data_IF_629730152779
#
_entry.id   IF_629730152779
#
_cell.length_a   1.000
_cell.length_b   1.000
_cell.length_c   1.000
_cell.angle_alpha   90.00
_cell.angle_beta   90.00
_cell.angle_gamma   90.00
#
_symmetry.space_group_name_H-M   'P 1'
#
loop_
_entity.id
_entity.type
_entity.pdbx_description
1 polymer ?
#
# COMPACT_ATOMS: atom_id res chain seq x y z
N UNK A 1 2.67 -15.51 6.96
CA UNK A 1 1.33 -15.48 7.35
C UNK A 1 0.35 -16.12 6.91
N UNK A 2 -0.58 -16.94 7.39
CA UNK A 2 -1.14 -18.07 6.61
C UNK A 2 -2.32 -17.43 5.65
N UNK A 3 -2.71 -18.00 4.43
CA UNK A 3 -3.43 -17.46 3.75
C UNK A 3 -3.34 -16.13 2.96
N UNK A 4 -1.95 -15.76 3.03
CA UNK A 4 -1.64 -14.25 2.52
C UNK A 4 -2.00 -14.00 1.44
N UNK A 5 -1.55 -15.04 0.40
CA UNK A 5 -2.28 -14.60 -0.84
C UNK A 5 -4.13 -14.39 -1.85
N UNK A 6 -4.48 -14.84 -0.36
CA UNK A 6 -5.93 -14.74 0.21
C UNK A 6 -6.30 -13.11 -0.46
N UNK A 7 -7.33 -13.10 -1.58
CA UNK A 7 -8.01 -11.69 -1.95
C UNK A 7 -8.66 -11.03 -0.94
N UNK A 8 -9.28 -11.74 0.56
CA UNK A 8 -10.29 -11.00 1.17
C UNK A 8 -9.44 -10.20 1.71
N UNK A 9 -7.48 -10.85 1.87
CA UNK A 9 -7.19 -9.73 2.93
C UNK A 9 -7.12 -8.26 1.94
N UNK A 10 -7.45 -8.16 0.84
CA UNK A 10 -7.23 -6.92 0.65
C UNK A 10 -8.65 -5.74 0.89
N UNK A 11 -9.79 -6.50 1.31
CA UNK A 11 -11.53 -5.85 1.30
C UNK A 11 -11.35 -5.30 2.83
N UNK A 12 -11.51 -4.29 3.06
CA UNK A 12 -11.48 -3.70 4.50
C UNK A 12 -12.71 -4.28 5.46
N UNK A 13 -13.88 -4.59 4.85
CA UNK A 13 -15.06 -5.09 5.60
C UNK A 13 -14.26 -6.76 6.14
N UNK A 14 -13.60 -7.37 5.01
CA UNK A 14 -12.88 -8.82 5.14
C UNK A 14 -11.74 -8.88 6.39
N UNK A 15 -11.13 -7.73 6.29
CA UNK A 15 -9.77 -7.40 7.29
C UNK A 15 -10.50 -7.08 9.00
N UNK A 16 -11.41 -6.39 8.68
CA UNK A 16 -12.28 -5.79 10.07
C UNK A 16 -12.34 -7.23 10.98
N UNK A 17 -13.66 -8.09 9.89
CA UNK A 17 -14.28 -9.27 10.48
C UNK A 17 -13.07 -10.26 10.87
N UNK A 18 -12.44 -10.71 9.49
CA UNK A 18 -10.70 -11.85 10.12
C UNK A 18 -9.94 -11.50 10.78
N UNK A 19 -9.49 -10.39 11.00
CA UNK A 19 -8.15 -9.65 11.27
C UNK A 19 -6.71 -10.17 10.50
N UNK A 20 -7.05 -9.88 8.97
CA UNK A 20 -5.97 -10.52 8.22
C UNK A 20 -6.52 -9.37 7.53
N UNK A 21 -4.94 -8.68 6.99
CA UNK A 21 -4.66 -7.44 6.20
C UNK A 21 -3.54 -7.94 5.14
N UNK A 22 -3.32 -7.41 4.29
CA UNK A 22 -2.36 -6.67 3.64
C UNK A 22 -1.23 -5.79 4.11
N UNK A 23 0.13 -5.85 3.85
CA UNK A 23 0.60 -4.14 4.14
C UNK A 23 -0.36 -3.12 3.96
N UNK A 24 -0.71 -3.21 2.54
CA UNK A 24 -1.67 -2.00 2.03
C UNK A 24 -3.15 -2.14 2.76
N UNK A 25 -4.12 -2.30 2.85
CA UNK A 25 -4.54 -2.76 4.03
C UNK A 25 -5.09 -2.30 5.04
N UNK A 26 -3.80 -3.24 5.77
CA UNK A 26 -3.86 -2.28 7.35
C UNK A 26 -3.10 -0.72 7.05
N UNK A 27 -2.47 -0.36 5.99
CA UNK A 27 -2.14 1.10 6.03
C UNK A 27 -3.31 1.91 5.44
N UNK A 28 -4.08 1.46 4.65
CA UNK A 28 -5.42 2.27 4.71
C UNK A 28 -5.96 2.17 5.67
N UNK A 29 -6.54 1.30 6.67
CA UNK A 29 -6.60 1.26 7.85
C UNK A 29 -6.71 2.26 8.76
N UNK A 30 -4.94 2.16 8.48
CA UNK A 30 -4.11 3.10 9.89
C UNK A 30 -4.34 4.69 9.18
N UNK A 31 -4.22 4.98 8.09
CA UNK A 31 -4.60 6.20 7.97
C UNK A 31 -6.42 6.43 7.88
N UNK A 32 -7.33 5.62 7.60
CA UNK A 32 -8.73 6.08 8.08
C UNK A 32 -9.21 6.01 9.53
N UNK A 33 -8.04 5.74 10.40
CA UNK A 33 -7.76 5.83 12.12
C UNK A 33 -7.67 7.22 12.31
N UNK A 34 -6.57 7.28 11.95
CA UNK A 34 -5.48 8.45 12.51
C UNK A 34 -6.34 9.60 11.93
N UNK A 35 -6.58 9.92 10.66
CA UNK A 35 -7.92 10.80 9.88
C UNK A 35 -8.62 11.37 11.27
N UNK A 36 -9.19 10.41 11.77
CA UNK A 36 -10.52 10.57 12.89
C UNK A 36 -10.18 11.21 13.94
N UNK A 37 -8.80 10.82 14.39
CA UNK A 37 -7.75 11.39 15.78
C UNK A 37 -7.38 12.63 15.23
N UNK A 38 -7.38 13.22 14.27
CA UNK A 38 -6.89 14.73 13.60
C UNK A 38 -5.14 14.32 13.36
N UNK A 39 -4.75 13.21 13.37
CA UNK A 39 -3.39 13.10 12.68
C UNK A 39 -3.35 12.29 10.71
N UNK A 40 -2.47 13.41 10.09
CA UNK A 40 -2.85 13.00 9.36
C UNK A 40 -1.26 12.16 8.99
N UNK A 41 -1.94 11.14 8.38
CA UNK A 41 -1.04 9.73 7.60
C UNK A 41 -1.07 9.90 6.27
N UNK A 42 0.27 9.51 5.40
CA UNK A 42 0.40 9.31 4.29
C UNK A 42 0.70 8.13 3.59
N UNK A 43 0.35 7.86 2.68
CA UNK A 43 0.51 6.72 2.19
C UNK A 43 2.07 5.75 1.77
N UNK A 44 2.86 5.26 1.85
CA UNK A 44 4.41 4.85 1.53
C UNK A 44 4.58 3.86 0.89
N UNK A 45 4.77 3.95 -0.21
CA UNK A 45 4.85 2.70 -0.77
C UNK A 45 6.34 2.07 -1.24
N UNK A 46 7.05 0.92 -0.92
CA UNK A 46 8.21 0.61 -1.08
C UNK A 46 8.33 -0.67 -2.13
N UNK A 47 8.94 -0.79 -2.55
CA UNK A 47 8.76 -2.31 -3.74
C UNK A 47 8.71 -3.57 -2.72
N UNK A 48 7.75 -4.32 -2.74
CA UNK A 48 7.32 -5.61 -1.82
C UNK A 48 6.93 -5.12 -0.89
N UNK A 49 6.35 -3.81 0.10
CA UNK A 49 5.65 -3.54 1.04
C UNK A 49 5.04 -2.23 1.17
N UNK A 50 4.08 -1.67 1.90
CA UNK A 50 3.59 -0.70 1.87
C UNK A 50 3.51 -0.29 3.89
N UNK A 51 3.68 0.73 4.00
CA UNK A 51 3.48 1.35 4.98
C UNK A 51 2.64 2.85 4.88
N UNK A 52 2.91 3.48 6.53
CA UNK A 52 2.86 5.22 6.71
C UNK A 52 3.58 6.31 7.23
N UNK A 53 3.17 7.14 6.34
CA UNK A 53 4.41 7.82 6.69
C UNK A 53 3.56 9.08 7.50
N UNK A 54 4.02 10.43 8.46
CA UNK A 54 3.80 10.93 9.03
C UNK A 54 4.45 12.74 9.07
N UNK A 55 4.53 13.52 8.28
CA UNK A 55 5.61 14.58 8.43
C UNK A 55 4.67 16.21 8.64
N UNK A 56 3.89 16.26 9.51
CA UNK A 56 3.14 16.90 10.59
C UNK A 56 4.63 17.73 11.24
N UNK A 57 5.49 17.86 11.47
CA UNK A 57 6.44 17.95 12.25
C UNK A 57 7.90 17.76 11.67
N UNK A 58 8.44 18.72 12.56
CA UNK A 58 10.34 18.87 11.50
C UNK A 58 10.66 17.22 11.83
N UNK A 59 10.52 16.33 12.19
CA UNK A 59 11.10 14.96 12.52
C UNK A 59 9.68 13.64 11.88
N UNK A 60 10.18 13.88 10.72
CA UNK A 60 9.17 12.82 9.76
C UNK A 60 9.57 11.27 10.50
N UNK A 61 8.14 10.26 10.57
CA UNK A 61 8.53 9.55 10.95
C UNK A 61 7.67 8.15 10.32
N UNK A 62 8.11 7.08 10.35
CA UNK A 62 7.24 6.00 9.07
C UNK A 62 7.51 4.90 10.14
N UNK A 63 5.61 4.20 10.03
CA UNK A 63 5.31 3.31 11.07
C UNK A 63 4.46 1.75 10.06
N UNK A 64 4.82 0.56 10.60
CA UNK A 64 4.89 -0.33 9.51
C UNK A 64 3.21 -0.97 10.43
N UNK A 65 2.28 -0.90 9.76
CA UNK A 65 0.87 -1.45 10.38
C UNK A 65 1.16 -3.30 10.43
N UNK A 66 2.15 -3.83 9.08
CA UNK A 66 2.25 -5.07 9.19
C UNK A 66 2.51 -6.00 10.09
N UNK A 67 4.18 -4.90 10.34
CA UNK A 67 5.13 -5.18 11.35
C UNK A 67 4.88 -4.51 12.51
N UNK A 68 3.51 -5.19 13.05
CA UNK A 68 2.55 -5.11 14.40
C UNK A 68 2.99 -3.44 15.04
N UNK A 69 2.83 -2.60 14.04
CA UNK A 69 3.34 -0.85 14.37
C UNK A 69 4.57 -0.61 14.54
N UNK A 70 5.60 -1.23 13.92
CA UNK A 70 7.01 -0.90 13.88
C UNK A 70 7.09 0.57 13.31
N UNK A 71 7.45 1.42 14.06
CA UNK A 71 8.37 2.80 14.04
C UNK A 71 9.41 2.56 13.37
N UNK A 72 9.64 3.82 12.26
CA UNK A 72 10.68 4.06 11.53
C UNK A 72 11.34 5.27 11.45
N UNK A 73 12.41 5.77 11.58
CA UNK A 73 13.28 6.91 11.48
C UNK A 73 13.60 7.04 10.14
N UNK A 74 14.01 8.70 9.10
CA UNK A 74 14.15 8.28 7.40
C UNK A 74 15.43 7.26 7.28
N UNK A 75 16.26 7.31 8.18
CA UNK A 75 17.57 6.54 7.86
C UNK A 75 17.29 5.22 8.57
N UNK A 76 16.05 4.84 9.13
CA UNK A 76 15.82 3.50 9.93
C UNK A 76 15.22 3.03 8.28
N UNK A 77 14.56 3.29 7.93
CA UNK A 77 13.35 2.53 6.36
C UNK A 77 14.54 2.88 5.66
N UNK A 78 15.20 4.12 5.66
CA UNK A 78 16.65 3.56 4.37
C UNK A 78 17.02 2.51 4.80
N UNK A 79 17.87 2.28 5.71
CA UNK A 79 18.50 0.74 5.98
C UNK A 79 17.29 -0.49 6.07
N UNK A 80 16.48 -0.73 6.16
CA UNK A 80 15.57 -1.36 5.13
C UNK A 80 15.23 -1.88 3.81
N UNK A 81 15.34 -0.73 3.35
CA UNK A 81 15.27 -0.94 1.96
C UNK A 81 16.64 -1.58 1.04
N UNK A 82 17.39 -0.62 2.12
CA UNK A 82 19.16 -1.36 1.27
C UNK A 82 19.46 -2.95 1.58
N UNK A 83 18.75 -3.54 2.81
CA UNK A 83 19.17 -4.84 3.83
C UNK A 83 18.06 -5.55 2.83
N UNK A 84 17.11 -5.29 2.12
CA UNK A 84 16.34 -5.50 1.04
C UNK A 84 17.43 -5.90 -0.89
N UNK A 85 18.33 -5.63 -0.80
CA UNK A 85 19.07 -5.08 -1.96
C UNK A 85 18.45 -4.78 -2.49
N UNK A 86 17.55 -3.40 -2.59
CA UNK A 86 16.84 -2.55 -3.37
C UNK A 86 18.11 -0.97 -3.52
N UNK A 87 17.91 -0.48 -4.81
CA UNK A 87 18.48 0.67 -4.41
C UNK A 87 17.74 2.02 -3.55
N UNK A 88 17.73 2.17 -2.54
CA UNK A 88 16.81 3.37 -1.82
C UNK A 88 17.07 5.02 -2.93
N UNK A 89 15.52 4.96 -3.11
CA UNK A 89 15.31 6.17 -3.80
C UNK A 89 14.36 7.00 -3.41
N UNK A 90 15.08 8.33 -3.41
CA UNK A 90 13.75 9.37 -2.44
C UNK A 90 12.28 9.08 -2.73
N UNK A 91 11.94 8.42 -4.10
CA UNK A 91 10.28 8.33 -4.20
C UNK A 91 9.82 7.22 -3.14
N UNK A 92 10.93 6.09 -2.47
CA UNK A 92 10.37 5.32 -1.32
C UNK A 92 10.48 6.43 -0.11
N UNK A 93 10.94 7.05 0.14
CA UNK A 93 10.60 7.82 1.21
C UNK A 93 9.42 8.99 1.43
N UNK A 94 8.72 9.16 -0.16
CA UNK A 94 7.55 10.12 -0.43
C UNK A 94 5.81 9.57 -0.37
N UNK A 95 5.34 10.46 0.29
CA UNK A 95 4.18 9.85 0.03
C UNK A 95 3.51 9.19 -1.60
N UNK A 96 3.19 8.12 -1.74
CA UNK A 96 2.48 7.50 -3.04
C UNK A 96 0.95 8.38 -3.73
N UNK A 97 0.77 8.58 -4.71
CA UNK A 97 -0.15 9.41 -4.73
C UNK A 97 -1.24 8.08 -4.32
N UNK A 98 -2.72 8.37 -4.54
CA UNK A 98 -3.46 7.96 -4.43
C UNK A 98 -4.33 7.00 -5.95
N UNK A 99 -3.85 7.60 -6.96
CA UNK A 99 -3.71 6.25 -8.19
C UNK A 99 -2.83 5.12 -7.60
N UNK A 100 -1.25 5.57 -7.37
CA UNK A 100 -0.64 4.37 -7.48
C UNK A 100 -1.12 3.30 -6.27
N UNK A 101 -1.38 3.89 -4.71
CA UNK A 101 -2.24 3.23 -3.87
C UNK A 101 -3.26 2.40 -4.76
N UNK A 102 -4.10 2.98 -5.34
CA UNK A 102 -5.04 2.08 -5.90
C UNK A 102 -4.75 1.38 -7.04
N UNK A 103 -3.59 1.17 -7.68
CA UNK A 103 -2.81 0.53 -8.03
C UNK A 103 -2.41 -0.56 -8.15
N UNK A 104 -1.29 -0.39 -6.91
CA UNK A 104 -1.33 -1.39 -5.59
C UNK A 104 -2.41 -2.04 -5.37
N UNK A 105 -3.46 -1.18 -4.67
CA UNK A 105 -4.62 -2.86 -4.89
C UNK A 105 -4.89 -3.46 -5.83
N UNK A 106 -5.24 -3.13 -6.88
CA UNK A 106 -5.88 -3.87 -8.31
C UNK A 106 -4.51 -5.30 -8.46
N UNK A 107 -3.21 -4.97 -8.47
CA UNK A 107 -2.42 -5.49 -8.87
C UNK A 107 -1.95 -6.80 -7.42
N UNK A 108 -2.43 -6.71 -6.52
CA UNK A 108 -2.58 -7.25 -5.50
C UNK A 108 -3.61 -8.69 -5.56
N UNK A 109 -5.00 -7.71 -5.87
CA UNK A 109 -5.93 -8.36 -6.41
C UNK A 109 -6.04 -9.46 -7.62
N UNK A 110 -5.42 -8.68 -8.25
CA UNK A 110 -5.16 -9.62 -9.95
C UNK A 110 -4.65 -10.29 -9.30
N UNK A 111 -2.78 -10.44 -8.68
CA UNK A 111 -2.02 -11.67 -8.77
C UNK A 111 -2.49 -12.61 -7.51
N UNK A 112 -3.56 -12.36 -6.68
CA UNK A 112 -4.11 -13.14 -5.56
C UNK A 112 -5.37 -14.31 -6.17
N UNK A 113 -6.46 -13.27 -7.23
CA UNK A 113 -6.98 -14.25 -8.18
C UNK A 113 -6.60 -14.86 -8.88
N UNK A 114 -5.32 -14.61 -9.31
CA UNK A 114 -4.43 -15.66 -10.67
C UNK A 114 -4.55 -16.63 -9.92
N UNK A 115 -3.76 -16.28 -8.73
CA UNK A 115 -2.80 -17.40 -8.05
C UNK A 115 -4.15 -18.62 -7.42
N UNK A 116 -5.43 -18.33 -7.34
CA UNK A 116 -6.34 -18.93 -7.10
C UNK A 116 -7.62 -19.19 -8.17
N UNK A 117 -6.89 -19.75 -9.42
CA UNK A 117 -7.57 -20.02 -10.33
C UNK A 117 -8.82 -19.03 -11.09
N UNK A 118 -9.18 -17.89 -9.75
CA UNK A 118 -10.54 -17.12 -10.30
C UNK A 118 -10.36 -16.12 -11.63
N UNK A 119 -9.73 -16.61 -12.71
CA UNK A 119 -9.62 -15.88 -13.72
C UNK A 119 -10.21 -14.54 -14.45
N UNK A 120 -11.74 -14.60 -14.35
CA UNK A 120 -12.40 -13.63 -14.64
C UNK A 120 -12.56 -12.17 -13.18
N UNK A 121 -11.83 -12.75 -11.88
CA UNK A 121 -12.02 -11.63 -11.41
C UNK A 121 -10.39 -11.16 -11.42
N UNK A 122 -9.32 -11.64 -11.58
CA UNK A 122 -7.73 -11.39 -12.63
C UNK A 122 -8.06 -10.59 -13.59
N UNK A 123 -9.03 -10.74 -14.34
CA UNK A 123 -9.45 -10.04 -15.41
C UNK A 123 -9.97 -8.84 -15.28
N UNK A 124 -11.14 -8.51 -14.53
CA UNK A 124 -11.67 -7.48 -13.76
C UNK A 124 -10.85 -6.49 -13.27
N UNK A 125 -10.16 -6.95 -12.05
CA UNK A 125 -9.47 -5.93 -11.24
C UNK A 125 -8.31 -5.40 -12.72
N UNK A 126 -7.58 -6.10 -13.47
CA UNK A 126 -7.00 -5.67 -14.54
C UNK A 126 -7.27 -4.97 -15.08
N UNK A 127 -8.45 -4.86 -15.61
CA UNK A 127 -9.50 -3.42 -16.56
C UNK A 127 -9.02 -2.16 -15.71
N UNK A 128 -9.77 -2.42 -14.45
CA UNK A 128 -9.03 -1.01 -13.51
C UNK A 128 -8.02 -0.38 -13.64
N UNK A 129 -6.90 -1.46 -13.65
CA UNK A 129 -5.30 -0.98 -13.56
C UNK A 129 -4.95 -0.17 -15.54
N UNK A 130 -6.00 -0.69 -15.77
CA UNK A 130 -5.90 0.08 -17.49
C UNK A 130 -6.38 1.31 -17.57
N UNK A 131 -7.65 1.45 -16.80
CA UNK A 131 -8.16 2.53 -17.06
C UNK A 131 -7.77 3.74 -15.89
N UNK A 132 -6.97 3.32 -14.85
CA UNK A 132 -6.36 4.42 -13.77
C UNK A 132 -5.29 5.04 -14.60
N UNK A 133 -4.38 4.03 -15.25
CA UNK A 133 -3.21 4.38 -16.77
C UNK A 133 -3.87 5.37 -17.51
N UNK A 134 -5.00 5.24 -18.41
CA UNK A 134 -5.49 5.79 -19.22
C UNK A 134 -5.79 7.43 -18.86
N UNK A 135 -6.13 7.60 -18.12
CA UNK A 135 -6.76 8.53 -17.18
C UNK A 135 -5.68 9.49 -16.48
N UNK A 136 -4.67 8.98 -16.47
CA UNK A 136 -3.20 9.81 -15.76
C UNK A 136 -2.80 10.30 -17.10
N UNK A 137 -2.37 9.53 -18.36
CA UNK A 137 -1.99 9.93 -19.40
C UNK A 137 -2.81 11.15 -20.50
N UNK A 138 -4.18 10.97 -20.10
CA UNK A 138 -4.95 12.19 -20.52
C UNK A 138 -4.52 13.22 -19.49
N UNK A 139 -5.07 13.56 -18.51
CA UNK A 139 -4.35 14.42 -17.68
C UNK A 139 -2.68 15.07 -17.58
N UNK A 140 -1.82 14.25 -18.14
CA UNK A 140 -0.37 14.51 -18.08
C UNK A 140 -0.52 15.49 -19.38
N UNK A 141 -0.87 15.30 -20.43
CA UNK A 141 -1.15 15.65 -22.14
C UNK A 141 -2.10 16.89 -22.39
N UNK A 142 -3.22 17.46 -21.06
CA UNK A 142 -3.40 18.51 -21.36
C UNK A 142 -3.32 19.59 -20.87
#
# INVERSE_FOLDING_TARGET
VENYNDPENSFLDSVLENRKGLPLTLSVLYILVAQRLGLHLEPIGIPGHFLVGCFEDDAPFYLDPFERGRFYTPQGLRDRIENANIEPELGHLAPASIRETLARCCRNLVNHYTLSGQLNMASLFRSFLSEFQETYDKQMKG
#
